data_IF_714664016149
#
_entry.id   IF_714664016149
#
_cell.length_a   1.000
_cell.length_b   1.000
_cell.length_c   1.000
_cell.angle_alpha   90.00
_cell.angle_beta   90.00
_cell.angle_gamma   90.00
#
_symmetry.space_group_name_H-M   'P 1'
#
loop_
_entity.id
_entity.type
_entity.pdbx_description
1 polymer ?
#
# COMPACT_ATOMS: atom_id res chain seq x y z
N UNK A 1 -16.35 -56.45 49.49
CA UNK A 1 -14.85 -56.28 48.99
C UNK A 1 -15.01 -55.43 47.48
N UNK A 2 -16.93 -55.40 46.96
CA UNK A 2 -16.41 -55.00 45.15
C UNK A 2 -16.48 -53.66 45.69
N UNK A 3 -17.19 -53.03 46.85
CA UNK A 3 -17.67 -51.65 46.77
C UNK A 3 -16.01 -50.64 47.43
N UNK A 4 -15.10 -51.49 47.97
CA UNK A 4 -13.69 -50.87 47.64
C UNK A 4 -12.76 -50.49 46.99
N UNK A 5 -13.15 -51.78 45.43
CA UNK A 5 -12.51 -52.00 44.12
C UNK A 5 -13.23 -50.89 43.33
N UNK A 6 -14.62 -50.92 43.42
CA UNK A 6 -15.09 -49.91 42.92
C UNK A 6 -15.00 -47.99 42.84
N UNK A 7 -13.89 -47.81 44.06
CA UNK A 7 -14.06 -46.93 44.59
C UNK A 7 -12.64 -46.19 44.63
N UNK A 8 -11.65 -47.51 44.45
CA UNK A 8 -10.31 -47.45 43.98
C UNK A 8 -10.35 -46.70 42.41
N UNK A 9 -10.71 -47.62 41.32
CA UNK A 9 -10.79 -47.61 40.06
C UNK A 9 -11.77 -46.11 39.91
N UNK A 10 -12.58 -45.74 40.68
CA UNK A 10 -13.48 -44.56 40.42
C UNK A 10 -11.98 -43.24 40.71
N UNK A 11 -11.35 -43.36 42.10
CA UNK A 11 -10.16 -42.85 42.22
C UNK A 11 -9.07 -42.58 41.14
N UNK A 12 -8.66 -43.63 40.67
CA UNK A 12 -7.70 -43.99 39.56
C UNK A 12 -8.06 -43.47 38.39
N UNK A 13 -9.30 -43.62 37.78
CA UNK A 13 -10.19 -42.72 36.66
C UNK A 13 -9.95 -41.31 36.60
N UNK A 14 -10.35 -40.73 37.83
CA UNK A 14 -10.17 -39.40 37.94
C UNK A 14 -9.12 -38.78 38.19
N UNK A 15 -7.81 -39.87 38.75
CA UNK A 15 -6.67 -38.85 38.66
C UNK A 15 -6.08 -39.08 36.87
N UNK A 16 -5.98 -40.36 36.28
CA UNK A 16 -5.94 -40.14 35.33
C UNK A 16 -6.13 -39.22 34.22
N UNK A 17 -7.80 -39.00 34.65
CA UNK A 17 -8.30 -37.83 33.82
C UNK A 17 -8.07 -36.64 33.74
N UNK A 18 -7.49 -36.21 35.28
CA UNK A 18 -6.84 -35.05 35.74
C UNK A 18 -5.51 -34.90 34.84
N UNK A 19 -4.81 -35.82 35.43
CA UNK A 19 -3.37 -36.30 34.92
C UNK A 19 -3.71 -35.81 33.32
N UNK A 20 -4.23 -36.33 32.36
CA UNK A 20 -4.56 -36.34 31.21
C UNK A 20 -4.96 -34.57 30.64
N UNK A 21 -5.78 -34.32 31.31
CA UNK A 21 -6.34 -32.96 30.82
C UNK A 21 -5.13 -31.44 31.46
N UNK A 22 -4.44 -32.25 32.27
CA UNK A 22 -3.06 -31.01 32.97
C UNK A 22 -2.06 -31.47 31.51
N UNK A 23 -1.96 -32.09 30.63
CA UNK A 23 -0.62 -32.87 29.84
C UNK A 23 -1.13 -32.42 28.54
N UNK A 24 -2.46 -32.28 28.49
CA UNK A 24 -3.09 -31.98 27.11
C UNK A 24 -3.08 -30.51 27.19
N UNK A 25 -3.34 -29.53 28.47
CA UNK A 25 -3.36 -28.36 28.40
C UNK A 25 -1.93 -27.82 28.57
N UNK A 26 -0.60 -28.69 28.76
CA UNK A 26 0.13 -28.36 28.70
C UNK A 26 1.27 -28.24 27.71
N UNK A 27 0.42 -28.76 26.26
CA UNK A 27 1.09 -28.71 24.78
C UNK A 27 0.42 -27.90 24.09
N UNK A 28 1.63 -26.62 23.46
CA UNK A 28 0.96 -26.39 22.73
C UNK A 28 2.54 -26.27 21.46
N UNK A 29 1.68 -25.85 20.38
CA UNK A 29 2.26 -26.04 18.76
C UNK A 29 2.69 -24.47 18.64
N UNK A 30 3.27 -24.28 17.62
CA UNK A 30 4.15 -23.30 16.88
C UNK A 30 4.31 -23.40 15.61
N UNK A 31 3.65 -22.89 14.90
CA UNK A 31 3.23 -22.82 13.13
C UNK A 31 4.61 -22.64 12.53
N UNK A 32 5.14 -23.33 11.52
CA UNK A 32 6.28 -22.75 10.71
C UNK A 32 6.04 -21.57 10.17
N UNK A 33 7.28 -20.55 10.48
CA UNK A 33 7.62 -19.27 10.21
C UNK A 33 6.69 -18.44 11.22
N UNK A 34 6.43 -18.96 12.55
CA UNK A 34 5.77 -18.30 13.33
C UNK A 34 7.06 -18.61 14.54
N UNK A 35 7.04 -17.43 15.83
CA UNK A 35 7.85 -17.37 16.73
C UNK A 35 7.12 -17.45 18.28
N UNK A 36 7.20 -17.96 19.71
CA UNK A 36 6.63 -17.76 20.73
C UNK A 36 7.78 -16.98 21.61
N UNK A 37 6.96 -16.36 21.95
CA UNK A 37 7.70 -15.34 23.76
C UNK A 37 6.53 -15.98 24.78
N UNK A 38 7.07 -16.30 25.15
CA UNK A 38 6.72 -17.33 26.74
C UNK A 38 6.52 -16.19 27.48
N UNK A 39 5.39 -15.53 27.95
CA UNK A 39 5.00 -14.99 29.04
C UNK A 39 4.72 -15.69 30.81
N UNK A 40 5.04 -15.49 31.40
CA UNK A 40 5.19 -16.28 32.94
C UNK A 40 4.93 -15.16 33.42
N UNK A 41 3.70 -15.80 34.51
CA UNK A 41 3.08 -14.60 35.63
C UNK A 41 3.84 -14.39 36.65
N UNK A 42 4.78 -15.32 37.10
CA UNK A 42 5.22 -14.60 38.26
C UNK A 42 7.20 -13.94 37.64
N UNK A 43 7.58 -14.46 36.97
CA UNK A 43 8.77 -13.72 36.13
C UNK A 43 8.69 -11.97 35.05
N UNK A 44 7.85 -13.09 34.45
CA UNK A 44 7.10 -11.62 33.28
C UNK A 44 7.85 -12.23 32.19
N UNK A 45 8.30 -12.00 31.22
CA UNK A 45 8.70 -12.04 30.13
C UNK A 45 9.82 -12.82 29.38
N UNK A 46 10.10 -14.12 29.35
CA UNK A 46 11.04 -14.81 28.90
C UNK A 46 11.64 -14.42 27.58
N UNK A 47 13.46 -14.05 28.25
CA UNK A 47 13.92 -13.73 26.92
C UNK A 47 13.97 -14.69 25.67
N UNK A 48 14.18 -15.93 26.35
CA UNK A 48 14.14 -17.17 25.35
C UNK A 48 12.51 -17.22 24.09
N UNK A 49 13.49 -17.40 22.97
CA UNK A 49 12.22 -16.98 22.20
C UNK A 49 12.32 -18.84 21.50
N UNK A 50 10.89 -19.29 21.54
CA UNK A 50 10.68 -20.57 21.22
C UNK A 50 10.36 -20.24 19.32
N UNK A 51 10.95 -21.61 19.26
CA UNK A 51 10.94 -21.83 17.54
C UNK A 51 9.91 -23.01 17.17
N UNK A 52 9.75 -23.15 16.14
CA UNK A 52 8.74 -24.13 15.55
C UNK A 52 8.99 -25.62 16.22
N UNK A 53 7.53 -26.06 15.96
CA UNK A 53 7.36 -27.57 16.75
C UNK A 53 6.54 -27.35 18.23
N UNK A 54 6.02 -28.48 18.63
CA UNK A 54 5.41 -28.70 20.18
C UNK A 54 6.64 -28.55 20.89
N UNK A 55 6.20 -27.75 21.47
CA UNK A 55 6.39 -26.94 23.20
C UNK A 55 5.70 -27.55 24.38
N UNK A 56 6.26 -27.36 25.38
CA UNK A 56 5.33 -27.80 26.72
C UNK A 56 5.54 -26.47 27.48
N UNK A 57 4.50 -26.53 27.84
CA UNK A 57 4.14 -25.06 28.84
C UNK A 57 3.76 -25.35 30.24
N UNK A 58 4.21 -24.33 31.94
CA UNK A 58 3.09 -24.46 32.32
C UNK A 58 1.84 -24.03 32.33
N UNK A 59 0.51 -24.97 32.73
CA UNK A 59 -0.21 -24.58 32.22
C UNK A 59 -1.02 -23.56 33.61
N UNK A 60 -1.93 -22.69 33.81
CA UNK A 60 -1.94 -21.36 34.61
C UNK A 60 -1.24 -20.00 34.81
N UNK A 61 0.08 -20.54 34.82
CA UNK A 61 1.46 -19.94 34.96
C UNK A 61 2.25 -19.33 33.46
N UNK A 62 2.12 -20.32 32.58
CA UNK A 62 2.98 -19.75 31.29
C UNK A 62 1.48 -19.70 29.97
N UNK A 63 1.92 -18.43 29.44
CA UNK A 63 0.96 -17.89 27.70
C UNK A 63 2.47 -18.19 26.82
N UNK A 64 2.09 -18.42 26.25
CA UNK A 64 2.61 -18.59 24.88
C UNK A 64 1.95 -16.92 23.68
N UNK A 65 2.40 -16.36 23.07
CA UNK A 65 1.91 -15.17 22.59
C UNK A 65 2.84 -15.65 21.15
N UNK A 66 2.70 -15.88 20.60
CA UNK A 66 2.74 -16.37 19.12
C UNK A 66 2.72 -15.16 17.93
N UNK A 67 4.08 -14.58 17.48
CA UNK A 67 4.23 -14.19 16.52
C UNK A 67 4.55 -14.32 14.99
N UNK A 68 3.89 -14.10 13.95
CA UNK A 68 4.10 -14.08 13.00
C UNK A 68 5.61 -13.52 12.18
N UNK A 69 6.52 -14.50 11.84
CA UNK A 69 7.81 -13.74 11.44
C UNK A 69 8.22 -13.62 9.83
N UNK A 70 7.48 -13.78 9.39
CA UNK A 70 6.94 -13.53 7.75
C UNK A 70 7.08 -11.91 7.21
N UNK A 71 7.46 -11.73 6.04
CA UNK A 71 7.28 -10.52 5.28
C UNK A 71 6.19 -10.41 5.22
N UNK A 72 5.56 -9.07 5.36
CA UNK A 72 3.74 -8.91 5.69
C UNK A 72 4.27 -7.59 4.62
N UNK A 73 3.46 -6.96 3.74
CA UNK A 73 3.25 -5.70 3.46
C UNK A 73 2.37 -4.68 3.69
N UNK A 74 2.50 -3.81 4.17
CA UNK A 74 2.12 -3.02 4.73
C UNK A 74 1.66 -1.44 3.91
N UNK A 75 0.76 -0.66 3.20
CA UNK A 75 0.45 0.26 2.85
C UNK A 75 0.41 1.47 3.84
N UNK A 76 1.02 2.82 3.93
CA UNK A 76 1.21 3.99 4.62
C UNK A 76 1.03 4.75 3.88
N UNK A 77 -0.74 5.59 3.63
CA UNK A 77 -0.67 6.80 2.72
C UNK A 77 -0.36 7.59 3.77
N UNK A 78 0.66 8.99 3.08
CA UNK A 78 0.92 9.93 4.27
C UNK A 78 0.68 11.47 3.16
N UNK A 79 0.21 12.48 3.79
CA UNK A 79 -0.02 13.69 3.02
C UNK A 79 1.69 14.25 3.30
N UNK A 80 1.95 15.00 2.76
CA UNK A 80 3.43 15.82 3.26
C UNK A 80 3.67 17.64 2.06
N UNK A 81 3.92 17.79 2.88
CA UNK A 81 4.84 19.31 1.85
C UNK A 81 6.07 18.85 1.47
N UNK A 82 6.28 19.34 0.15
CA UNK A 82 7.72 19.47 -0.16
C UNK A 82 8.03 20.92 -0.47
N UNK A 83 9.18 20.70 -0.59
CA UNK A 83 10.34 22.17 -0.81
C UNK A 83 9.75 23.95 -1.06
N UNK A 84 8.96 23.34 -2.03
CA UNK A 84 8.12 24.02 -2.46
C UNK A 84 6.81 23.95 -2.23
N UNK A 85 6.34 23.90 -0.72
CA UNK A 85 5.28 24.18 -0.03
C UNK A 85 3.89 23.36 -0.82
N UNK A 86 4.23 22.73 -1.71
CA UNK A 86 3.43 21.67 -2.74
C UNK A 86 2.87 20.81 -1.41
N UNK A 87 1.59 20.16 -1.33
CA UNK A 87 0.93 19.37 -0.75
C UNK A 87 1.28 18.11 -1.81
N UNK A 88 1.66 16.66 -0.99
CA UNK A 88 1.87 15.86 -2.13
C UNK A 88 1.46 14.55 -1.02
N UNK A 89 0.68 13.90 -1.51
CA UNK A 89 0.28 12.65 -1.43
C UNK A 89 0.76 11.39 -1.96
N UNK A 90 1.47 10.68 -0.91
CA UNK A 90 2.72 9.83 -1.40
C UNK A 90 1.81 8.49 -0.15
N UNK A 91 1.84 7.41 -0.74
CA UNK A 91 1.93 6.24 -0.02
C UNK A 91 2.71 5.35 -0.89
N UNK A 92 3.29 4.80 0.69
CA UNK A 92 4.43 4.30 0.83
C UNK A 92 3.90 2.56 1.05
N UNK A 93 4.48 1.94 0.30
CA UNK A 93 4.69 0.29 0.44
C UNK A 93 5.52 -0.48 0.95
N UNK A 94 5.43 -0.97 1.92
CA UNK A 94 6.83 -1.71 2.52
C UNK A 94 6.70 -2.65 3.33
N UNK A 95 7.74 -4.26 3.14
CA UNK A 95 7.76 -5.01 2.96
C UNK A 95 8.62 -5.45 4.53
N UNK A 96 7.81 -5.47 5.63
CA UNK A 96 8.88 -5.76 7.09
C UNK A 96 8.14 -7.07 7.41
N UNK A 97 9.24 -7.35 8.70
CA UNK A 97 9.51 -8.76 9.36
C UNK A 97 9.77 -8.53 10.32
N UNK A 98 9.46 -9.18 11.72
CA UNK A 98 10.27 -8.44 12.82
C UNK A 98 11.49 -10.10 13.15
N UNK A 99 12.50 -9.08 13.89
CA UNK A 99 13.97 -9.73 14.15
C UNK A 99 12.72 -10.90 15.16
N UNK A 100 13.25 -12.17 15.16
CA UNK A 100 13.35 -13.29 16.00
C UNK A 100 13.59 -13.47 16.98
N UNK A 101 15.14 -12.66 17.47
CA UNK A 101 15.70 -13.07 18.39
C UNK A 101 15.23 -11.56 19.42
N UNK A 102 14.50 -10.66 18.77
CA UNK A 102 14.76 -9.41 19.50
C UNK A 102 12.99 -9.28 19.83
N UNK A 103 11.74 -10.56 19.33
CA UNK A 103 10.67 -10.05 19.86
C UNK A 103 10.38 -9.97 21.32
N UNK A 104 11.28 -10.75 22.71
CA UNK A 104 10.61 -10.38 23.94
C UNK A 104 10.85 -8.83 23.75
N UNK A 105 11.90 -8.06 23.52
CA UNK A 105 12.33 -6.71 23.44
C UNK A 105 10.67 -6.06 22.94
N UNK A 106 10.77 -6.49 21.41
CA UNK A 106 9.60 -5.70 20.74
C UNK A 106 8.21 -5.92 21.51
N UNK A 107 7.66 -7.24 22.13
CA UNK A 107 6.79 -7.57 22.96
C UNK A 107 6.54 -6.29 24.00
N UNK A 108 7.64 -6.40 25.19
CA UNK A 108 7.76 -5.64 26.41
C UNK A 108 7.82 -4.14 25.98
N UNK A 109 8.31 -3.95 25.14
CA UNK A 109 8.19 -2.35 24.77
C UNK A 109 7.12 -1.29 23.52
N UNK A 110 6.41 -2.21 22.74
CA UNK A 110 5.41 -1.65 21.71
C UNK A 110 4.53 -2.62 21.98
N UNK A 111 4.67 -3.65 22.44
CA UNK A 111 3.26 -5.13 22.57
C UNK A 111 3.06 -5.92 21.44
N UNK A 112 1.84 -6.25 21.11
CA UNK A 112 1.30 -7.24 19.80
C UNK A 112 1.29 -6.51 18.80
N UNK A 113 0.61 -5.37 18.74
CA UNK A 113 0.42 -4.56 17.86
C UNK A 113 1.16 -3.46 17.40
N UNK A 114 2.43 -4.01 17.10
CA UNK A 114 3.92 -2.96 16.92
C UNK A 114 3.71 -2.76 15.63
N UNK A 115 3.24 -3.16 14.44
CA UNK A 115 2.72 -2.76 12.89
C UNK A 115 1.74 -1.60 13.13
N UNK A 116 1.08 -1.98 13.48
CA UNK A 116 -0.24 -0.25 13.29
C UNK A 116 0.62 0.78 14.57
N UNK A 117 1.66 1.22 15.48
CA UNK A 117 2.02 1.91 15.87
C UNK A 117 3.49 2.28 15.49
N UNK A 118 4.22 1.44 15.50
CA UNK A 118 5.64 1.83 15.25
C UNK A 118 5.39 2.38 13.88
N UNK A 119 4.71 1.83 12.20
CA UNK A 119 5.60 2.02 11.30
C UNK A 119 4.91 3.48 10.90
N UNK A 120 3.86 3.33 11.15
CA UNK A 120 2.82 4.55 10.70
C UNK A 120 3.56 5.93 11.29
N UNK A 121 4.33 5.51 12.08
CA UNK A 121 4.60 7.07 13.21
C UNK A 121 6.18 7.37 12.76
N UNK A 122 6.67 6.05 12.38
CA UNK A 122 8.66 6.21 11.46
C UNK A 122 8.62 6.84 10.41
N UNK A 123 7.81 6.08 9.14
CA UNK A 123 7.35 6.68 7.91
C UNK A 123 7.11 7.83 7.95
N UNK A 124 6.00 8.24 8.69
CA UNK A 124 5.64 10.03 8.64
C UNK A 124 7.05 10.74 8.64
N UNK A 125 7.34 10.45 9.73
CA UNK A 125 8.63 11.13 10.39
C UNK A 125 9.37 11.30 9.25
N UNK A 126 10.22 10.07 8.73
CA UNK A 126 10.88 10.23 7.61
C UNK A 126 10.57 10.75 6.39
N UNK A 127 9.60 10.25 6.05
CA UNK A 127 8.79 10.77 4.66
C UNK A 127 8.91 12.57 4.62
N UNK A 128 8.35 12.50 5.88
CA UNK A 128 8.56 14.83 5.70
C UNK A 128 9.87 14.92 5.76
N UNK A 129 10.55 14.23 6.31
CA UNK A 129 12.11 14.87 6.67
C UNK A 129 12.85 14.74 5.34
N UNK A 130 12.48 13.52 4.39
CA UNK A 130 13.01 13.74 2.73
C UNK A 130 11.95 14.05 1.93
N UNK A 131 11.13 14.11 1.88
CA UNK A 131 10.51 14.92 0.90
C UNK A 131 10.49 16.57 0.91
N UNK A 132 11.04 17.14 2.25
CA UNK A 132 11.05 18.72 2.69
C UNK A 132 12.55 19.19 2.10
N UNK A 133 12.81 17.95 1.58
CA UNK A 133 14.39 18.27 0.70
C UNK A 133 14.02 18.08 -0.56
N UNK A 134 13.24 17.96 -1.42
CA UNK A 134 12.91 17.60 -2.86
C UNK A 134 11.89 18.71 -3.21
N UNK A 135 11.56 19.19 -4.66
CA UNK A 135 10.36 20.01 -4.97
C UNK A 135 9.55 18.73 -5.61
N UNK A 136 8.46 19.39 -5.58
CA UNK A 136 7.27 18.33 -6.26
C UNK A 136 7.41 17.58 -7.61
N UNK A 137 8.29 18.40 -8.55
CA UNK A 137 8.38 18.08 -9.59
C UNK A 137 9.57 17.09 -9.62
N UNK A 138 10.59 16.79 -8.04
CA UNK A 138 11.55 15.86 -8.55
C UNK A 138 11.14 15.03 -7.33
N UNK A 139 10.26 15.11 -7.12
CA UNK A 139 9.50 13.78 -6.42
C UNK A 139 8.84 12.71 -7.53
N UNK A 140 8.97 12.88 -8.81
CA UNK A 140 8.43 12.60 -9.91
C UNK A 140 9.41 12.22 -10.87
N UNK A 141 10.10 12.81 -11.25
CA UNK A 141 11.15 12.74 -11.98
C UNK A 141 12.65 12.14 -11.43
N UNK A 142 12.90 12.10 -10.22
CA UNK A 142 14.04 11.70 -10.03
C UNK A 142 13.37 10.41 -8.12
N UNK A 143 12.65 9.79 -8.71
CA UNK A 143 11.75 8.64 -7.77
C UNK A 143 12.64 7.87 -7.36
N UNK A 144 13.30 7.33 -8.15
CA UNK A 144 14.62 6.09 -7.90
C UNK A 144 15.23 6.73 -6.59
N UNK A 145 16.13 8.24 -6.75
CA UNK A 145 16.50 8.79 -5.62
C UNK A 145 16.05 8.53 -4.51
N UNK A 146 15.10 9.34 -4.81
CA UNK A 146 14.24 9.50 -2.89
C UNK A 146 13.51 8.32 -2.65
N UNK A 147 13.22 7.29 -3.30
CA UNK A 147 13.10 6.25 -2.93
C UNK A 147 13.80 5.57 -2.21
N UNK A 148 15.39 5.32 -2.74
CA UNK A 148 16.42 4.82 -2.06
C UNK A 148 16.61 5.74 -0.70
N UNK A 149 16.63 6.77 -0.92
CA UNK A 149 17.17 7.37 0.60
C UNK A 149 15.88 7.48 1.42
N UNK A 150 14.78 7.15 1.11
CA UNK A 150 13.45 7.05 2.23
C UNK A 150 13.68 5.38 2.82
N UNK A 151 14.46 4.71 1.98
CA UNK A 151 14.69 3.53 2.48
C UNK A 151 15.66 3.11 3.31
N UNK A 152 16.56 3.44 2.88
CA UNK A 152 18.05 3.46 3.56
C UNK A 152 17.60 4.71 5.25
N UNK A 153 17.11 5.61 5.53
CA UNK A 153 17.02 6.93 7.01
C UNK A 153 15.86 5.43 7.24
N UNK A 154 14.55 4.84 6.62
CA UNK A 154 13.84 4.18 7.39
C UNK A 154 14.30 2.82 7.81
N UNK A 155 14.95 2.04 7.02
CA UNK A 155 15.93 0.56 7.58
C UNK A 155 16.80 1.30 8.74
N UNK A 156 17.41 2.46 9.02
CA UNK A 156 18.26 2.91 10.14
C UNK A 156 17.21 2.84 11.55
N UNK A 157 15.97 3.44 10.99
CA UNK A 157 14.88 3.73 12.10
C UNK A 157 14.59 2.26 12.69
N UNK A 158 13.62 1.89 11.87
CA UNK A 158 13.21 0.19 11.88
C UNK A 158 14.23 -0.65 12.67
N UNK A 159 15.63 -0.50 12.18
CA UNK A 159 16.66 -1.54 13.55
C UNK A 159 16.28 -1.60 14.92
N UNK A 160 16.34 -0.39 15.23
CA UNK A 160 15.97 0.28 16.08
C UNK A 160 15.16 -0.15 17.34
N UNK A 161 14.10 -0.46 16.34
CA UNK A 161 12.87 -0.85 17.15
C UNK A 161 12.98 -2.86 17.23
N UNK A 162 13.78 -2.82 16.23
CA UNK A 162 13.78 -4.62 15.97
C UNK A 162 13.17 -4.89 15.22
N UNK A 163 12.54 -4.24 13.77
CA UNK A 163 11.82 -5.04 12.27
C UNK A 163 12.92 -4.79 11.53
N UNK A 164 13.24 -5.65 10.53
CA UNK A 164 13.65 -5.62 9.20
C UNK A 164 12.92 -4.85 8.21
N UNK A 165 13.57 -4.19 6.91
CA UNK A 165 12.51 -4.19 5.84
C UNK A 165 12.86 -4.63 4.46
N UNK A 166 12.24 -6.07 3.93
CA UNK A 166 13.09 -5.93 2.81
C UNK A 166 12.96 -5.45 1.45
N UNK A 167 11.85 -4.90 1.59
CA UNK A 167 11.65 -3.84 0.45
C UNK A 167 10.94 -2.00 0.96
N UNK A 168 11.09 -1.25 0.63
CA UNK A 168 10.36 0.34 0.54
C UNK A 168 10.21 0.73 -0.95
N UNK A 169 9.07 0.73 -1.35
CA UNK A 169 8.87 1.38 -2.68
C UNK A 169 7.08 2.57 -2.45
N UNK A 170 7.37 3.31 -2.88
CA UNK A 170 6.57 4.50 -3.40
C UNK A 170 5.47 4.04 -4.76
N UNK A 171 4.29 3.91 -3.90
CA UNK A 171 3.30 3.60 -4.41
C UNK A 171 2.39 4.56 -4.96
N UNK A 172 2.46 5.10 -6.39
CA UNK A 172 1.84 5.66 -7.17
C UNK A 172 0.65 5.69 -7.21
N UNK A 173 -0.63 7.11 -7.11
CA UNK A 173 -2.24 6.98 -7.52
C UNK A 173 -2.02 8.05 -8.71
N UNK A 174 -1.34 7.78 -9.96
CA UNK A 174 -2.10 8.41 -11.29
C UNK A 174 -2.63 8.10 -11.19
N UNK A 175 -3.72 7.11 -10.94
CA UNK A 175 -4.97 6.86 -11.18
C UNK A 175 -6.02 8.11 -11.07
N UNK A 176 -6.05 8.92 -9.96
CA UNK A 176 -6.70 9.87 -9.35
C UNK A 176 -6.84 11.18 -10.53
N UNK A 177 -5.85 11.45 -10.91
CA UNK A 177 -5.17 12.42 -11.56
C UNK A 177 -5.88 12.70 -12.99
N UNK A 178 -5.34 11.13 -13.18
CA UNK A 178 -6.27 11.24 -14.74
C UNK A 178 -7.82 11.05 -15.08
N UNK A 179 -8.40 10.54 -13.75
CA UNK A 179 -9.68 10.23 -14.16
C UNK A 179 -10.48 11.39 -13.28
N UNK A 180 -9.58 12.52 -12.53
CA UNK A 180 -10.26 13.97 -12.45
C UNK A 180 -9.92 14.67 -13.84
N UNK A 181 -8.59 14.76 -14.43
CA UNK A 181 -8.79 15.31 -15.62
C UNK A 181 -9.87 15.12 -16.49
N UNK A 182 -9.74 13.72 -16.66
CA UNK A 182 -10.91 13.11 -18.01
C UNK A 182 -12.60 13.53 -17.84
N UNK A 183 -12.68 13.63 -16.07
CA UNK A 183 -14.38 14.00 -15.71
C UNK A 183 -14.22 14.99 -15.87
N UNK A 184 -12.87 15.70 -15.52
CA UNK A 184 -12.45 18.02 -16.01
C UNK A 184 -13.96 18.22 -17.32
N UNK A 185 -13.05 17.16 -18.23
CA UNK A 185 -12.97 17.63 -19.62
C UNK A 185 -14.25 17.18 -20.08
N UNK A 186 -14.92 16.31 -19.68
CA UNK A 186 -15.88 15.23 -19.93
C UNK A 186 -17.52 16.53 -19.44
N UNK A 187 -17.36 16.80 -18.21
CA UNK A 187 -18.04 17.39 -17.83
C UNK A 187 -18.02 19.28 -18.79
N UNK A 188 -16.61 19.88 -18.83
CA UNK A 188 -16.83 21.28 -19.91
C UNK A 188 -17.56 20.43 -21.05
N UNK A 189 -16.92 19.46 -21.87
CA UNK A 189 -17.21 19.32 -23.17
C UNK A 189 -19.36 19.14 -23.28
N UNK A 190 -19.90 18.65 -21.92
CA UNK A 190 -21.39 18.37 -21.68
C UNK A 190 -22.37 20.00 -21.55
N UNK A 191 -20.89 20.71 -20.53
CA UNK A 191 -21.33 21.87 -20.18
C UNK A 191 -21.31 22.97 -21.80
N UNK A 192 -20.87 22.46 -22.65
CA UNK A 192 -20.46 23.07 -24.20
C UNK A 192 -21.72 22.70 -24.86
N UNK A 193 -21.82 21.62 -24.93
CA UNK A 193 -22.91 21.16 -25.41
C UNK A 193 -24.61 21.43 -25.28
N UNK A 194 -24.86 21.80 -24.15
CA UNK A 194 -25.96 22.01 -23.17
C UNK A 194 -26.05 23.33 -24.14
N UNK A 195 -25.20 24.31 -23.19
CA UNK A 195 -24.91 25.61 -24.02
C UNK A 195 -24.95 25.80 -25.25
N UNK A 196 -24.49 25.15 -26.39
CA UNK A 196 -25.18 24.97 -27.73
C UNK A 196 -26.17 24.69 -27.95
N UNK A 197 -26.68 23.77 -27.22
CA UNK A 197 -28.35 23.29 -27.67
C UNK A 197 -29.19 24.05 -27.42
N UNK A 198 -29.25 24.57 -26.38
CA UNK A 198 -29.84 25.84 -25.95
C UNK A 198 -29.42 26.99 -26.52
N UNK A 199 -28.40 27.68 -27.14
CA UNK A 199 -27.83 28.85 -27.91
C UNK A 199 -28.18 28.77 -29.31
N UNK A 200 -28.27 27.63 -29.28
CA UNK A 200 -28.64 27.37 -30.98
C UNK A 200 -27.55 27.29 -32.21
N UNK A 201 -27.63 26.93 -33.31
CA UNK A 201 -26.63 26.32 -34.22
C UNK A 201 -25.50 27.41 -34.82
N UNK A 202 -25.84 29.12 -34.24
CA UNK A 202 -25.39 30.03 -35.37
C UNK A 202 -24.03 30.12 -34.97
N UNK A 203 -23.26 29.90 -33.61
CA UNK A 203 -22.25 30.48 -33.66
C UNK A 203 -21.15 28.99 -33.87
N UNK A 204 -21.75 27.75 -34.47
CA UNK A 204 -21.32 26.56 -35.06
C UNK A 204 -21.51 27.13 -36.89
N UNK A 205 -22.50 27.86 -36.98
CA UNK A 205 -22.48 28.23 -38.60
C UNK A 205 -21.21 29.24 -38.65
N UNK A 206 -20.92 30.11 -37.90
CA UNK A 206 -20.19 31.28 -37.83
C UNK A 206 -18.58 30.50 -37.97
N UNK A 207 -18.55 29.91 -37.03
CA UNK A 207 -17.14 28.88 -37.19
C UNK A 207 -16.85 27.64 -38.23
N UNK A 208 -17.85 27.55 -38.67
CA UNK A 208 -17.90 26.77 -40.23
C UNK A 208 -17.25 27.99 -41.10
N UNK A 209 -17.97 28.89 -41.14
CA UNK A 209 -17.70 29.90 -42.49
C UNK A 209 -16.28 30.08 -41.72
N UNK A 210 -15.63 30.83 -40.65
CA UNK A 210 -14.56 31.32 -40.51
C UNK A 210 -12.87 30.02 -40.66
N UNK A 211 -13.67 29.12 -40.43
CA UNK A 211 -12.67 27.35 -41.01
C UNK A 211 -12.62 27.14 -42.60
N UNK A 212 -13.41 27.85 -43.16
CA UNK A 212 -13.81 27.66 -44.72
C UNK A 212 -13.01 28.96 -45.15
N UNK A 213 -13.23 30.12 -44.52
CA UNK A 213 -12.14 31.27 -44.84
C UNK A 213 -10.84 30.85 -44.71
N UNK A 214 -10.06 30.47 -43.23
CA UNK A 214 -9.09 30.06 -42.90
C UNK A 214 -8.10 29.30 -44.25
N UNK A 215 -9.07 27.90 -44.33
CA UNK A 215 -8.89 26.63 -45.42
C UNK A 215 -8.72 27.21 -46.57
N UNK A 216 -9.63 28.05 -47.44
CA UNK A 216 -9.50 29.01 -48.61
C UNK A 216 -8.26 29.92 -48.53
N UNK A 217 -7.70 30.92 -47.55
CA UNK A 217 -6.71 31.35 -47.62
C UNK A 217 -5.41 30.56 -48.02
N UNK A 218 -5.28 29.84 -46.72
CA UNK A 218 -4.38 28.51 -46.58
C UNK A 218 -3.73 27.84 -48.41
N UNK A 219 -4.89 27.42 -48.85
CA UNK A 219 -5.08 26.56 -49.90
C UNK A 219 -4.71 28.01 -51.24
N UNK A 220 -5.45 29.18 -51.05
CA UNK A 220 -4.89 30.14 -52.39
C UNK A 220 -3.47 30.51 -51.86
N UNK A 221 -2.50 30.36 -51.02
CA UNK A 221 -1.36 30.77 -50.62
C UNK A 221 -0.38 29.51 -51.07
N UNK A 222 -1.22 28.29 -51.27
CA UNK A 222 -0.40 27.43 -51.69
C UNK A 222 0.09 26.79 -53.06
N UNK A 223 1.33 26.73 -53.52
CA UNK A 223 1.63 26.88 -54.92
C UNK A 223 0.72 25.66 -55.91
N UNK A 224 -0.11 24.97 -55.08
CA UNK A 224 -0.23 23.63 -56.35
C UNK A 224 -2.12 23.42 -55.93
N UNK A 225 -2.72 24.93 -55.77
CA UNK A 225 -4.37 25.06 -56.45
C UNK A 225 -4.50 25.43 -57.79
N UNK A 226 -5.33 24.99 -58.76
CA UNK A 226 -5.96 24.96 -60.05
C UNK A 226 -7.36 25.23 -59.69
N UNK A 227 -7.95 26.81 -59.71
CA UNK A 227 -9.13 27.21 -59.66
C UNK A 227 -10.15 26.28 -60.81
N UNK A 228 -10.86 25.59 -60.41
CA UNK A 228 -11.81 25.35 -61.31
C UNK A 228 -13.39 26.92 -61.09
N UNK A 229 -13.28 26.83 -62.98
CA UNK A 229 -14.25 28.21 -63.29
C UNK A 229 -15.78 27.04 -62.98
N UNK A 230 -16.41 27.25 -62.52
CA UNK A 230 -18.16 26.96 -62.64
C UNK A 230 -18.79 26.49 -64.39
N UNK A 231 -18.36 25.62 -64.90
CA UNK A 231 -19.36 25.33 -65.83
C UNK A 231 -18.54 24.67 -66.99
N UNK A 232 -16.85 24.49 -66.74
CA UNK A 232 -16.38 23.26 -67.64
C UNK A 232 -16.18 21.85 -66.87
N UNK A 233 -16.54 20.74 -67.68
CA UNK A 233 -16.19 19.66 -67.04
C UNK A 233 -14.87 19.15 -68.27
N UNK A 234 -13.52 18.96 -66.68
CA UNK A 234 -12.57 18.29 -66.98
C UNK A 234 -12.66 16.97 -67.46
N UNK A 235 -12.69 16.73 -68.67
CA UNK A 235 -11.85 14.95 -68.85
C UNK A 235 -10.65 14.90 -68.86
N UNK A 236 -10.67 14.11 -67.40
CA UNK A 236 -9.60 14.10 -66.85
C UNK A 236 -8.77 12.53 -67.30
N UNK A 237 -7.88 12.66 -68.26
CA UNK A 237 -7.33 12.03 -68.81
C UNK A 237 -6.09 11.00 -67.97
N UNK A 238 -6.67 9.91 -66.84
CA UNK A 238 -5.78 9.06 -66.07
C UNK A 238 -5.12 8.30 -67.04
N UNK A 239 -3.10 8.35 -66.77
CA UNK A 239 -2.92 7.42 -67.54
C UNK A 239 -3.54 5.93 -67.19
N UNK A 240 -3.69 4.61 -67.83
CA UNK A 240 -3.80 3.20 -67.14
C UNK A 240 -2.22 2.79 -66.31
#
# INVERSE_FOLDING_TARGET
>A
MAAKVFESIGKFGLALAVAGGVVNSALYNVDAGHRAVIFDRFRGVQDIVVGEGTHFLIPWVQKPIIFDCRSRPRNVPVITGSKDLQNVNITLRILFRPVASQLPRIFTSIGEDYDERVLPSITTEILKSVVARFDAGELITQRELVSRQVSDDLTERAATFGLILDDVSLAEQQKKAAIISAEGDSKAAELIANSLATAGDGLIELRKLEAAEDIAYQLSRSRNITYLPAGQSVLLQLPQ
#
